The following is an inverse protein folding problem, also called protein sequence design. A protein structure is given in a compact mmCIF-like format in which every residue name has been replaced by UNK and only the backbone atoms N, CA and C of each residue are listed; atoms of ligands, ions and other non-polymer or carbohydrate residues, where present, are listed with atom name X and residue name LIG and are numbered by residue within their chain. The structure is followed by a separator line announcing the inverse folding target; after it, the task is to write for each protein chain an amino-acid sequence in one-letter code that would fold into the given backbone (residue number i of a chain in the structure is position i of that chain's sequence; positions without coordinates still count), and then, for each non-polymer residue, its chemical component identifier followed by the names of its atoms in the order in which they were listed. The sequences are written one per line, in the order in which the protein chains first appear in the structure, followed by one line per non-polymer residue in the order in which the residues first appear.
data_IF_501344022507
#
_entry.id   IF_501344022507
#
_cell.length_a   1.000
_cell.length_b   1.000
_cell.length_c   1.000
_cell.angle_alpha   90.00
_cell.angle_beta   90.00
_cell.angle_gamma   90.00
#
_symmetry.space_group_name_H-M   'P 1'
#
loop_
_entity.id
_entity.type
_entity.pdbx_description
1 polymer ?
#
# COMPACT_ATOMS: atom_id res chain seq x y z
N UNK A 1 17.24 2.33 -8.18
CA UNK A 1 18.56 1.55 -8.46
C UNK A 1 17.54 0.57 -9.10
N UNK A 2 17.61 0.54 -10.52
CA UNK A 2 16.86 0.36 -11.73
C UNK A 2 17.94 -1.19 -11.75
N UNK A 3 18.64 -1.34 -11.50
CA UNK A 3 18.99 -2.62 -11.67
C UNK A 3 19.68 -3.80 -10.59
N UNK A 4 19.30 -3.52 -9.60
CA UNK A 4 19.46 -3.80 -7.99
C UNK A 4 18.55 -4.33 -7.28
N UNK A 5 17.59 -4.81 -7.79
CA UNK A 5 16.03 -4.94 -7.17
C UNK A 5 16.26 -6.90 -6.70
N UNK A 6 17.06 -7.71 -7.14
CA UNK A 6 17.24 -9.21 -6.19
C UNK A 6 18.32 -8.78 -5.08
N UNK A 7 18.67 -7.53 -5.07
CA UNK A 7 19.66 -7.36 -3.96
C UNK A 7 19.55 -6.39 -3.02
N UNK A 8 18.27 -5.79 -3.32
CA UNK A 8 17.48 -4.29 -2.66
C UNK A 8 16.85 -4.77 -1.09
N UNK A 9 16.62 -3.75 -0.60
CA UNK A 9 15.33 -4.02 0.35
C UNK A 9 14.45 -4.36 0.48
N UNK A 10 13.78 -3.65 -0.71
CA UNK A 10 12.55 -4.39 -1.60
C UNK A 10 12.35 -5.54 -1.78
N UNK A 11 12.93 -6.55 -2.42
CA UNK A 11 12.80 -7.62 -2.39
C UNK A 11 13.36 -8.67 -0.94
N UNK A 12 13.96 -8.15 -0.36
CA UNK A 12 14.01 -8.58 1.15
C UNK A 12 12.61 -8.41 1.84
N UNK A 13 12.08 -7.46 1.65
CA UNK A 13 10.91 -7.23 2.44
C UNK A 13 9.35 -7.46 2.19
N UNK A 14 9.48 -8.38 1.19
CA UNK A 14 8.39 -8.74 0.25
C UNK A 14 7.73 -9.96 1.32
N UNK A 15 6.16 -9.98 1.24
CA UNK A 15 5.47 -10.34 2.49
C UNK A 15 5.08 -11.72 1.75
N UNK A 16 4.63 -12.85 2.28
CA UNK A 16 3.67 -13.93 1.62
C UNK A 16 2.06 -13.50 1.40
N UNK A 17 1.79 -14.27 0.36
CA UNK A 17 0.62 -13.69 0.08
C UNK A 17 -0.54 -13.77 1.72
N UNK A 18 -0.51 -14.57 2.52
CA UNK A 18 -1.22 -14.98 3.70
C UNK A 18 -0.79 -13.64 4.37
N UNK A 19 0.02 -13.11 4.65
CA UNK A 19 0.25 -12.20 5.26
C UNK A 19 -0.24 -10.67 4.99
N UNK A 20 -0.59 -10.25 3.70
CA UNK A 20 -0.85 -9.47 3.14
C UNK A 20 -2.52 -8.99 3.17
N UNK A 21 -3.51 -10.34 3.14
CA UNK A 21 -5.02 -10.05 3.23
C UNK A 21 -5.48 -10.22 5.26
N UNK A 22 -4.58 -9.37 6.12
CA UNK A 22 -5.01 -9.01 7.23
C UNK A 22 -5.33 -8.18 7.46
N UNK A 23 -6.23 -8.22 8.37
CA UNK A 23 -6.95 -7.17 9.41
C UNK A 23 -6.31 -6.58 10.75
N UNK A 24 -5.66 -6.02 11.15
CA UNK A 24 -5.24 -5.75 11.88
C UNK A 24 -6.15 -6.03 12.97
N UNK A 25 -5.68 -6.51 15.28
CA UNK A 25 -7.06 -6.50 15.64
C UNK A 25 -7.76 -5.77 16.47
N UNK A 26 -7.53 -4.52 16.12
CA UNK A 26 -7.77 -3.59 16.63
C UNK A 26 -9.04 -2.73 15.74
N UNK A 27 -8.77 -3.06 14.39
CA UNK A 27 -9.54 -2.54 13.56
C UNK A 27 -10.43 -4.20 13.31
N UNK A 28 -10.25 -4.89 13.81
CA UNK A 28 -11.54 -6.57 13.37
C UNK A 28 -12.41 -6.06 14.75
N UNK A 29 -11.81 -6.08 15.90
CA UNK A 29 -12.38 -5.58 16.62
C UNK A 29 -13.62 -4.19 17.28
N UNK A 30 -13.26 -3.71 15.83
CA UNK A 30 -14.37 -2.70 15.11
C UNK A 30 -15.34 -3.13 14.39
N UNK A 31 -15.00 -4.44 13.73
CA UNK A 31 -15.97 -4.92 12.95
C UNK A 31 -15.37 -5.02 11.20
N UNK A 32 -14.54 -4.31 11.22
CA UNK A 32 -13.98 -4.02 9.85
C UNK A 32 -13.57 -5.64 9.39
N UNK A 33 -14.32 -6.20 8.10
CA UNK A 33 -13.64 -7.03 7.48
C UNK A 33 -12.55 -6.83 6.40
N UNK A 34 -12.40 -8.50 5.94
CA UNK A 34 -11.07 -8.22 5.20
C UNK A 34 -11.71 -7.24 3.77
N UNK A 35 -12.28 -7.68 3.01
CA UNK A 35 -13.48 -6.93 2.01
C UNK A 35 -13.23 -5.40 2.30
N UNK A 36 -14.00 -4.87 3.34
CA UNK A 36 -13.80 -3.52 3.89
C UNK A 36 -12.63 -2.76 3.78
N UNK A 37 -11.57 -3.78 4.50
CA UNK A 37 -10.01 -3.33 4.18
C UNK A 37 -9.41 -3.06 2.75
N UNK A 38 -9.71 -4.39 1.91
CA UNK A 38 -9.59 -3.52 0.47
C UNK A 38 -10.41 -2.88 -0.26
N UNK A 39 -11.58 -2.85 -0.30
CA UNK A 39 -12.11 -1.24 -0.63
C UNK A 39 -12.17 -0.14 0.15
N UNK A 40 -11.37 0.31 1.08
CA UNK A 40 -10.23 0.97 1.93
C UNK A 40 -9.25 1.88 1.36
N UNK A 41 -8.37 0.06 1.07
CA UNK A 41 -7.00 0.21 0.71
C UNK A 41 -7.34 1.03 -1.42
N UNK A 42 -8.48 0.33 -1.48
CA UNK A 42 -8.77 0.99 -3.01
C UNK A 42 -8.70 2.82 -3.38
N UNK A 43 -9.91 2.90 -2.05
CA UNK A 43 -10.21 4.45 -2.04
C UNK A 43 -9.37 5.33 -1.56
N UNK A 44 -7.76 4.72 -0.70
CA UNK A 44 -6.94 5.52 -0.44
C UNK A 44 -5.85 5.60 -1.46
N UNK A 45 -5.86 4.70 -2.08
CA UNK A 45 -4.96 4.77 -3.38
C UNK A 45 -5.51 6.00 -4.91
N UNK A 46 -6.49 5.55 -5.01
CA UNK A 46 -7.39 6.55 -5.39
C UNK A 46 -7.37 8.17 -5.17
N UNK A 47 -7.35 8.34 -4.03
CA UNK A 47 -6.93 9.23 -3.32
C UNK A 47 -5.97 10.39 -3.81
N UNK A 48 -4.85 9.00 -2.88
CA UNK A 48 -3.89 9.83 -3.36
C UNK A 48 -3.22 9.91 -4.99
N UNK A 49 -3.97 9.67 -5.73
CA UNK A 49 -3.74 9.61 -6.91
C UNK A 49 -4.49 10.98 -7.85
N UNK A 50 -5.79 11.25 -6.60
CA UNK A 50 -6.24 12.25 -7.48
C UNK A 50 -5.48 13.55 -6.65
N UNK A 51 -4.76 13.38 -5.46
CA UNK A 51 -3.94 14.44 -5.03
C UNK A 51 -2.48 14.72 -6.16
N UNK A 52 -2.34 14.05 -6.94
CA UNK A 52 -0.90 14.35 -7.89
C UNK A 52 -0.79 15.15 -8.26
N UNK A 53 -2.22 15.53 -9.57
CA UNK A 53 -2.15 16.92 -9.69
C UNK A 53 -2.10 18.33 -9.12
N UNK A 54 -2.33 18.10 -7.95
CA UNK A 54 -2.27 19.09 -7.22
C UNK A 54 -1.03 19.66 -6.58
N UNK A 55 0.15 18.57 -6.21
CA UNK A 55 1.09 18.36 -6.08
C UNK A 55 2.47 18.78 -7.17
N UNK A 56 1.73 18.47 -8.63
CA UNK A 56 2.72 18.30 -9.59
C UNK A 56 3.55 17.20 -9.65
N UNK A 57 3.19 15.94 -9.27
CA UNK A 57 4.03 14.63 -9.22
C UNK A 57 3.83 13.89 -10.09
N UNK A 58 4.86 13.53 -10.51
CA UNK A 58 5.06 11.89 -11.74
C UNK A 58 4.71 10.96 -11.28
N UNK A 59 3.75 10.04 -12.12
CA UNK A 59 3.02 8.78 -11.58
C UNK A 59 4.23 7.99 -11.13
N UNK A 60 5.91 8.10 -10.93
CA UNK A 60 6.39 7.36 -10.27
C UNK A 60 6.17 7.68 -8.83
N UNK A 61 6.37 9.05 -8.42
CA UNK A 61 6.12 8.94 -6.77
C UNK A 61 4.71 8.81 -6.31
N UNK A 62 3.74 8.80 -7.24
CA UNK A 62 2.78 8.03 -7.09
C UNK A 62 2.79 7.15 -6.49
N UNK A 63 3.25 6.37 -7.18
CA UNK A 63 3.04 4.65 -6.96
C UNK A 63 3.82 4.49 -5.55
N UNK A 64 5.09 5.27 -5.80
CA UNK A 64 5.93 5.18 -4.47
C UNK A 64 5.05 5.36 -3.21
N UNK A 65 4.13 6.30 -3.13
CA UNK A 65 3.43 6.93 -2.42
C UNK A 65 2.27 5.58 -2.00
N UNK A 66 1.65 5.18 -2.75
CA UNK A 66 0.78 4.05 -2.71
C UNK A 66 1.81 2.56 -2.12
N UNK A 67 2.43 2.28 -2.52
CA UNK A 67 3.22 1.32 -2.01
C UNK A 67 3.73 1.44 -0.84
N UNK A 68 4.19 2.36 -0.28
CA UNK A 68 4.64 3.13 0.97
C UNK A 68 3.09 2.67 2.45
N UNK A 69 2.00 3.50 1.74
CA UNK A 69 0.49 3.73 2.01
C UNK A 69 0.19 1.84 2.33
N UNK A 70 0.54 0.93 1.50
CA UNK A 70 0.02 -0.18 1.57
C UNK A 70 0.95 -1.04 2.30
N UNK A 71 2.09 -0.48 2.77
CA UNK A 71 3.77 -1.59 3.87
C UNK A 71 2.75 -1.32 5.31
N UNK A 72 2.06 0.39 5.22
CA UNK A 72 1.81 0.66 6.75
C UNK A 72 0.17 -0.02 7.41
N UNK A 73 -0.68 -0.39 6.50
CA UNK A 73 -1.66 -1.03 6.61
C UNK A 73 -1.87 -2.02 5.95
N UNK A 74 -0.71 -3.25 5.80
CA UNK A 74 -0.61 -4.24 5.53
C UNK A 74 -0.49 -5.12 7.21
#
# INVERSE_FOLDING_TARGET
MAANFWTSTHYKQLLDPEEVDVVQPADKEKGITVEDFKLIKMHMATYIWRLAPQVKVRQRVVATAITYMRRVYT
#
